data_IF_317657560995
#
_entry.id   IF_317657560995
#
_cell.length_a   1.000
_cell.length_b   1.000
_cell.length_c   1.000
_cell.angle_alpha   90.00
_cell.angle_beta   90.00
_cell.angle_gamma   90.00
#
_symmetry.space_group_name_H-M   'P 1'
#
loop_
_entity.id
_entity.type
_entity.pdbx_description
1 polymer ?
#
# COMPACT_ATOMS: atom_id res chain seq x y z
N UNK A 1 18.43 22.14 -5.23
CA UNK A 1 18.76 20.67 -4.73
C UNK A 1 18.32 19.61 -5.39
N UNK A 2 18.59 18.88 -6.33
CA UNK A 2 17.56 17.64 -7.30
C UNK A 2 16.93 16.81 -5.65
N UNK A 3 15.61 17.06 -6.61
CA UNK A 3 14.55 16.13 -5.50
C UNK A 3 14.38 14.99 -5.93
N UNK A 4 15.15 14.18 -7.13
CA UNK A 4 14.57 12.98 -8.12
C UNK A 4 15.90 12.00 -7.55
N UNK A 5 15.86 10.91 -7.25
CA UNK A 5 16.07 9.18 -7.31
C UNK A 5 16.48 9.37 -9.00
N UNK A 6 15.50 9.12 -9.95
CA UNK A 6 15.60 8.92 -11.48
C UNK A 6 14.65 9.65 -11.99
N UNK A 7 15.34 11.23 -12.02
CA UNK A 7 14.58 12.18 -12.70
C UNK A 7 14.25 11.81 -14.17
N UNK A 8 14.68 10.82 -15.05
CA UNK A 8 14.20 10.71 -15.85
C UNK A 8 12.89 9.87 -16.36
N UNK A 9 13.14 9.07 -15.27
CA UNK A 9 11.63 8.16 -14.95
C UNK A 9 10.62 9.14 -14.25
N UNK A 10 10.80 10.25 -13.45
CA UNK A 10 10.12 10.46 -12.12
C UNK A 10 9.39 11.97 -13.19
N UNK A 11 10.22 12.26 -14.12
CA UNK A 11 9.78 13.71 -14.94
C UNK A 11 9.48 13.00 -16.59
N UNK A 12 9.25 11.55 -16.50
CA UNK A 12 8.85 11.26 -18.05
C UNK A 12 7.40 11.91 -18.46
N UNK A 13 7.74 11.71 -20.42
CA UNK A 13 5.80 12.13 -20.56
C UNK A 13 5.00 11.42 -20.09
N UNK A 14 3.63 11.60 -20.13
CA UNK A 14 2.73 10.44 -20.15
C UNK A 14 2.60 9.48 -21.35
N UNK A 15 3.04 9.93 -22.03
CA UNK A 15 3.48 9.37 -23.56
C UNK A 15 4.66 7.74 -23.57
N UNK A 16 5.64 8.50 -22.85
CA UNK A 16 6.79 7.40 -22.41
C UNK A 16 6.02 6.37 -21.19
N UNK A 17 5.95 7.14 -20.16
CA UNK A 17 4.99 6.54 -18.84
C UNK A 17 3.86 5.39 -19.65
N UNK A 18 2.95 5.66 -20.78
CA UNK A 18 1.98 4.79 -21.11
C UNK A 18 2.76 3.69 -21.86
N UNK A 19 3.82 4.08 -23.09
CA UNK A 19 4.33 2.93 -23.67
C UNK A 19 5.15 1.90 -23.16
N UNK A 20 5.36 2.38 -21.59
CA UNK A 20 6.38 1.50 -20.57
C UNK A 20 5.31 0.35 -20.15
N UNK A 21 4.55 0.97 -19.95
CA UNK A 21 3.61 0.66 -18.81
C UNK A 21 2.55 -1.05 -20.14
N UNK A 22 2.35 -0.34 -21.27
CA UNK A 22 1.58 -0.99 -21.90
C UNK A 22 2.99 -2.47 -22.83
N UNK A 23 4.42 -2.21 -22.80
CA UNK A 23 4.98 -3.37 -22.96
C UNK A 23 5.37 -4.39 -21.91
N UNK A 24 5.47 -3.71 -20.48
CA UNK A 24 5.44 -4.29 -19.44
C UNK A 24 4.37 -4.83 -19.18
N UNK A 25 3.25 -4.53 -19.15
CA UNK A 25 1.53 -5.40 -18.80
C UNK A 25 1.76 -6.40 -19.81
N UNK A 26 1.76 -6.64 -20.80
CA UNK A 26 1.73 -7.46 -21.92
C UNK A 26 2.60 -8.68 -21.35
N UNK A 27 4.15 -8.47 -21.70
CA UNK A 27 5.22 -9.05 -20.94
C UNK A 27 4.78 -9.95 -19.55
N UNK A 28 4.11 -8.98 -18.56
CA UNK A 28 4.02 -9.64 -17.54
C UNK A 28 2.64 -10.96 -17.10
N UNK A 29 1.46 -10.10 -18.00
CA UNK A 29 0.61 -11.38 -18.38
C UNK A 29 1.02 -12.59 -19.04
N UNK A 30 1.87 -12.54 -19.97
CA UNK A 30 2.41 -13.60 -20.32
C UNK A 30 3.10 -14.23 -19.51
N UNK A 31 3.80 -13.61 -18.52
CA UNK A 31 4.97 -14.40 -17.74
C UNK A 31 3.90 -15.26 -16.59
N UNK A 32 2.52 -14.54 -16.04
CA UNK A 32 2.17 -15.10 -15.10
C UNK A 32 1.13 -16.39 -15.86
N UNK A 33 0.62 -16.08 -16.78
CA UNK A 33 0.02 -16.94 -17.72
C UNK A 33 1.03 -18.49 -17.36
N UNK A 34 2.39 -18.32 -18.18
CA UNK A 34 3.12 -19.48 -18.12
C UNK A 34 3.67 -20.00 -16.81
N UNK A 35 3.77 -18.86 -15.87
CA UNK A 35 4.45 -19.86 -14.40
C UNK A 35 3.11 -19.96 -13.49
N UNK A 36 2.27 -18.90 -13.34
CA UNK A 36 0.96 -19.44 -12.37
C UNK A 36 -0.38 -20.09 -12.51
N UNK A 37 -0.14 -21.42 -12.57
CA UNK A 37 -1.68 -21.91 -12.91
C UNK A 37 -2.86 -21.34 -12.65
N UNK A 38 -2.43 -20.97 -10.90
CA UNK A 38 -3.86 -20.26 -10.49
C UNK A 38 -4.91 -18.66 -11.56
N UNK A 39 -3.59 -18.31 -11.85
CA UNK A 39 -3.72 -17.17 -12.86
C UNK A 39 -4.16 -17.55 -14.36
N UNK A 40 -3.56 -18.48 -14.58
CA UNK A 40 -3.94 -19.07 -15.73
C UNK A 40 -5.34 -19.35 -15.81
N UNK A 41 -5.72 -20.45 -14.71
CA UNK A 41 -7.18 -20.66 -14.89
C UNK A 41 -8.10 -19.36 -14.49
N UNK A 42 -8.44 -18.85 -13.80
CA UNK A 42 -8.67 -17.34 -13.61
C UNK A 42 -8.99 -16.19 -15.20
N UNK A 43 -7.97 -16.60 -16.35
CA UNK A 43 -8.24 -16.16 -17.23
C UNK A 43 -9.35 -17.30 -18.26
N UNK A 44 -8.81 -18.38 -17.83
CA UNK A 44 -9.46 -19.30 -19.23
C UNK A 44 -11.15 -19.04 -18.16
N UNK A 45 -11.40 -19.31 -17.41
CA UNK A 45 -12.52 -18.94 -16.74
C UNK A 45 -13.67 -17.79 -17.34
N UNK A 46 -12.96 -16.75 -17.51
CA UNK A 46 -13.14 -15.69 -18.70
C UNK A 46 -12.78 -15.46 -20.02
N UNK A 47 -12.80 -16.68 -20.67
CA UNK A 47 -12.19 -17.36 -22.00
C UNK A 47 -10.85 -15.95 -22.55
N UNK A 48 -10.22 -15.78 -21.64
CA UNK A 48 -9.32 -14.83 -22.20
C UNK A 48 -7.43 -15.55 -22.31
N UNK A 49 -7.04 -15.08 -23.04
CA UNK A 49 -5.74 -15.56 -23.82
C UNK A 49 -5.14 -14.76 -23.54
N UNK A 50 -3.33 -14.48 -23.29
CA UNK A 50 -2.42 -13.67 -23.48
C UNK A 50 -2.26 -12.42 -24.12
N UNK A 51 -2.80 -13.06 -25.45
CA UNK A 51 -2.82 -12.31 -26.93
C UNK A 51 -3.99 -11.27 -26.76
N UNK A 52 -4.69 -11.43 -26.17
CA UNK A 52 -6.11 -10.41 -25.83
C UNK A 52 -5.53 -9.38 -25.04
N UNK A 53 -4.55 -9.18 -24.40
CA UNK A 53 -4.17 -8.22 -23.41
C UNK A 53 -2.85 -7.41 -24.17
N UNK A 54 -2.91 -5.91 -25.30
CA UNK A 54 -2.07 -5.42 -26.14
C UNK A 54 -1.74 -4.45 -25.38
N UNK A 55 -2.51 -3.45 -24.44
CA UNK A 55 -1.84 -2.75 -23.21
C UNK A 55 -2.58 -2.39 -22.66
N UNK A 56 -2.52 -1.46 -21.90
CA UNK A 56 -3.37 -0.71 -20.45
C UNK A 56 -4.91 -0.94 -20.62
N UNK A 57 -5.29 -0.47 -22.28
CA UNK A 57 -6.66 -0.31 -22.41
C UNK A 57 -7.73 -1.50 -22.39
N UNK A 58 -6.87 -3.08 -22.18
CA UNK A 58 -7.23 -3.70 -22.41
C UNK A 58 -7.17 -4.60 -20.85
N UNK A 59 -6.77 -3.77 -19.72
CA UNK A 59 -6.67 -4.27 -18.59
C UNK A 59 -8.00 -4.52 -17.60
N UNK A 60 -9.07 -3.99 -17.84
CA UNK A 60 -10.52 -3.91 -17.29
C UNK A 60 -10.56 -5.78 -17.78
N UNK A 61 -10.09 -6.35 -19.06
CA UNK A 61 -10.59 -7.82 -19.09
C UNK A 61 -10.24 -8.86 -18.26
N UNK A 62 -8.55 -8.20 -17.21
CA UNK A 62 -8.16 -9.43 -16.52
C UNK A 62 -9.26 -9.81 -15.24
N UNK A 63 -9.17 -10.99 -14.62
CA UNK A 63 -9.96 -10.98 -13.61
C UNK A 63 -9.47 -10.10 -12.23
N UNK A 64 -10.15 -9.57 -11.41
CA UNK A 64 -9.37 -9.32 -10.13
C UNK A 64 -8.57 -10.04 -9.24
N UNK A 65 -7.93 -9.82 -8.44
CA UNK A 65 -7.39 -10.50 -7.42
C UNK A 65 -7.53 -9.82 -6.23
N UNK A 66 -7.97 -10.60 -4.98
CA UNK A 66 -8.42 -10.18 -3.72
C UNK A 66 -7.29 -10.57 -2.78
N UNK A 67 -7.64 -10.81 -1.14
CA UNK A 67 -7.19 -10.80 -0.33
C UNK A 67 -7.39 -12.39 -0.14
N UNK A 68 -8.50 -12.67 -0.52
CA UNK A 68 -9.17 -14.35 -0.07
C UNK A 68 -8.29 -15.02 -1.24
N UNK A 69 -8.29 -14.67 -2.24
CA UNK A 69 -7.41 -15.46 -3.25
C UNK A 69 -5.72 -15.41 -2.80
N UNK A 70 -5.34 -14.88 -2.67
CA UNK A 70 -3.87 -14.55 -1.84
C UNK A 70 -3.60 -15.61 -0.58
N UNK A 71 -5.13 -16.05 -0.33
CA UNK A 71 -5.31 -16.86 1.08
C UNK A 71 -5.14 -18.12 0.43
N UNK A 72 -6.18 -18.23 -0.33
CA UNK A 72 -6.32 -19.96 -1.06
C UNK A 72 -5.01 -20.24 -1.47
N UNK A 73 -4.48 -19.57 -2.60
CA UNK A 73 -3.25 -19.71 -3.44
C UNK A 73 -2.06 -19.93 -2.27
N UNK A 74 -2.17 -19.57 -0.43
CA UNK A 74 -1.20 -19.86 0.12
C UNK A 74 -0.42 -21.52 0.18
N UNK A 75 1.05 -21.54 0.27
CA UNK A 75 1.90 -20.34 0.23
C UNK A 75 2.28 -19.81 -1.09
N UNK A 76 2.59 -20.90 -1.99
CA UNK A 76 3.25 -20.88 -3.29
C UNK A 76 2.35 -20.53 -4.56
N UNK A 77 1.02 -20.80 -4.30
CA UNK A 77 0.20 -20.54 -5.46
C UNK A 77 0.19 -19.51 -6.73
N UNK A 78 0.73 -18.28 -6.16
CA UNK A 78 1.11 -17.08 -7.23
C UNK A 78 2.29 -17.36 -7.65
N UNK A 79 3.12 -17.87 -6.92
CA UNK A 79 5.07 -17.80 -7.58
C UNK A 79 5.24 -17.89 -8.94
N UNK A 80 5.86 -17.18 -9.37
CA UNK A 80 5.95 -16.70 -10.48
C UNK A 80 7.57 -17.34 -11.04
N UNK A 81 8.22 -17.26 -10.04
CA UNK A 81 9.83 -18.15 -10.32
C UNK A 81 9.88 -18.96 -9.39
N UNK A 82 11.09 -19.66 -9.63
CA UNK A 82 11.50 -20.86 -9.05
C UNK A 82 11.67 -20.60 -7.28
N UNK A 83 11.65 -20.96 -5.96
CA UNK A 83 12.28 -20.79 -5.11
C UNK A 83 13.75 -20.37 -5.27
N UNK A 84 14.26 -21.14 -5.25
CA UNK A 84 15.74 -20.88 -5.57
C UNK A 84 16.57 -19.66 -6.09
N UNK A 85 15.59 -18.89 -6.43
CA UNK A 85 15.41 -17.64 -7.42
C UNK A 85 15.02 -16.64 -6.74
N UNK A 86 14.84 -17.10 -5.33
CA UNK A 86 14.07 -16.36 -4.36
C UNK A 86 14.51 -15.62 -3.30
N UNK A 87 15.37 -13.95 -3.05
CA UNK A 87 15.77 -14.10 -2.20
C UNK A 87 15.81 -13.66 -0.65
N UNK A 88 14.26 -13.29 -1.01
CA UNK A 88 13.53 -12.77 0.26
C UNK A 88 12.22 -13.37 0.48
N UNK A 89 11.59 -12.99 1.79
CA UNK A 89 10.09 -13.67 2.25
C UNK A 89 9.48 -12.26 2.77
N UNK A 90 8.31 -11.82 2.30
CA UNK A 90 7.68 -10.76 3.57
C UNK A 90 6.42 -11.41 3.77
N UNK A 91 5.31 -10.82 4.82
CA UNK A 91 4.81 -11.75 4.89
C UNK A 91 3.32 -10.34 5.93
N UNK A 92 2.16 -10.29 5.57
CA UNK A 92 1.54 -9.51 6.25
C UNK A 92 0.89 -10.21 7.97
N UNK A 93 0.58 -9.35 8.65
CA UNK A 93 0.71 -9.09 10.24
C UNK A 93 -0.53 -10.40 10.56
N UNK A 94 -0.88 -10.81 9.47
CA UNK A 94 -2.07 -11.80 9.76
C UNK A 94 -3.84 -11.40 10.74
N UNK A 95 -3.34 -10.21 11.60
CA UNK A 95 -4.43 -9.77 12.23
C UNK A 95 -6.15 -10.32 11.85
N UNK A 96 -6.34 -10.53 10.66
CA UNK A 96 -7.78 -10.51 9.74
C UNK A 96 -7.73 -12.15 9.65
N UNK A 97 -7.06 -13.08 9.47
CA UNK A 97 -7.02 -14.30 8.95
C UNK A 97 -5.53 -15.36 8.93
N UNK A 98 -5.53 -15.85 7.81
CA UNK A 98 -4.54 -16.42 7.06
C UNK A 98 -3.49 -15.47 6.58
N UNK A 99 -2.17 -15.27 7.13
CA UNK A 99 -1.05 -14.57 6.78
C UNK A 99 -0.84 -14.55 5.20
N UNK A 100 -0.81 -13.70 4.28
CA UNK A 100 -0.49 -13.91 2.98
C UNK A 100 1.30 -13.77 2.89
N UNK A 101 2.07 -14.33 2.35
CA UNK A 101 3.40 -14.07 1.67
C UNK A 101 3.90 -13.91 0.52
N UNK A 102 5.32 -13.08 0.39
CA UNK A 102 5.45 -12.23 -0.45
C UNK A 102 6.66 -12.87 -1.09
N UNK A 103 7.05 -13.08 -2.00
CA UNK A 103 8.19 -13.48 -2.54
C UNK A 103 8.62 -12.50 -3.27
N UNK A 104 10.20 -12.24 -3.18
CA UNK A 104 11.21 -11.51 -4.04
C UNK A 104 12.17 -12.22 -4.78
N UNK A 105 12.59 -12.26 -6.09
CA UNK A 105 13.75 -11.99 -6.99
C UNK A 105 15.14 -10.77 -6.39
N UNK A 106 15.93 -10.75 -6.31
CA UNK A 106 16.81 -9.55 -6.26
C UNK A 106 16.29 -8.81 -7.13
N UNK A 107 16.10 -9.09 -8.36
CA UNK A 107 15.81 -7.76 -9.02
C UNK A 107 14.29 -7.03 -8.66
N UNK A 108 13.36 -7.94 -7.87
CA UNK A 108 12.19 -7.24 -7.11
C UNK A 108 12.74 -6.42 -5.56
N UNK A 109 13.99 -7.34 -5.16
CA UNK A 109 14.04 -6.34 -4.17
C UNK A 109 15.07 -4.95 -4.56
N UNK A 110 16.11 -4.77 -5.39
CA UNK A 110 16.58 -3.58 -6.01
C UNK A 110 15.29 -3.00 -6.90
N UNK A 111 14.11 -2.83 -7.51
CA UNK A 111 13.27 -2.31 -7.56
C UNK A 111 12.42 -1.67 -6.59
N UNK A 112 12.05 -2.12 -5.32
CA UNK A 112 11.77 -1.78 -4.29
C UNK A 112 12.42 -0.86 -3.74
N UNK A 113 13.81 -1.43 -3.29
CA UNK A 113 15.06 -0.13 -2.92
C UNK A 113 14.65 1.12 -3.34
N UNK A 114 15.00 0.76 -4.80
CA UNK A 114 14.79 2.35 -5.86
C UNK A 114 13.41 2.75 -5.54
N UNK A 115 11.89 2.51 -5.64
CA UNK A 115 10.80 3.07 -4.96
C UNK A 115 11.15 3.83 -3.61
N UNK A 116 11.47 3.14 -2.63
CA UNK A 116 11.95 3.78 -1.32
C UNK A 116 13.02 5.02 -1.52
N UNK A 117 14.48 4.79 -2.41
CA UNK A 117 14.83 5.70 -2.72
C UNK A 117 14.42 7.12 -3.04
N UNK A 118 13.44 6.86 -4.22
CA UNK A 118 12.62 7.89 -4.38
C UNK A 118 12.03 8.87 -3.83
N UNK A 119 11.40 8.21 -2.25
CA UNK A 119 10.47 8.66 -1.34
C UNK A 119 11.30 9.55 -0.38
N UNK A 120 12.59 8.82 0.03
CA UNK A 120 13.27 9.56 0.58
C UNK A 120 14.07 10.82 -0.03
N UNK A 121 14.45 11.01 -1.14
CA UNK A 121 14.75 12.52 -2.08
C UNK A 121 13.36 12.98 -2.24
N UNK A 122 11.98 12.75 -2.44
CA UNK A 122 11.55 13.42 -2.61
C UNK A 122 10.89 14.42 -0.93
N UNK A 123 11.51 13.60 -0.24
CA UNK A 123 11.48 13.97 1.36
C UNK A 123 12.23 15.27 1.68
N UNK A 124 13.22 15.34 0.59
CA UNK A 124 14.66 16.34 0.77
C UNK A 124 15.74 15.07 1.67
N UNK A 125 15.53 13.87 1.62
CA UNK A 125 16.76 12.95 1.92
C UNK A 125 17.93 13.08 0.46
N UNK A 126 19.50 13.07 1.07
CA UNK A 126 20.67 13.22 0.36
C UNK A 126 21.93 12.16 0.66
N UNK A 127 22.55 11.79 0.41
CA UNK A 127 23.59 11.08 0.57
C UNK A 127 24.47 11.38 2.18
N UNK A 128 24.29 12.90 2.63
CA UNK A 128 24.34 13.75 3.67
C UNK A 128 23.38 13.31 4.97
N UNK A 129 22.55 12.61 4.60
CA UNK A 129 21.66 12.53 5.97
C UNK A 129 21.97 11.18 6.54
N UNK A 130 21.18 10.77 8.12
CA UNK A 130 21.34 9.62 8.91
C UNK A 130 19.85 9.73 9.25
N UNK A 131 19.52 8.62 8.36
CA UNK A 131 17.96 8.09 8.13
C UNK A 131 17.46 6.89 9.67
N UNK A 132 16.77 7.63 10.40
CA UNK A 132 16.50 6.63 11.71
C UNK A 132 15.23 5.68 11.00
N UNK A 133 15.57 4.73 11.03
CA UNK A 133 14.53 3.50 10.68
C UNK A 133 14.10 2.85 12.03
N UNK A 134 12.72 3.31 12.20
CA UNK A 134 12.01 3.31 13.22
C UNK A 134 10.58 1.90 13.40
N UNK A 135 10.49 1.40 11.66
CA UNK A 135 9.64 0.22 11.45
C UNK A 135 10.07 -1.18 11.76
N UNK A 136 9.64 -1.70 12.28
CA UNK A 136 9.70 -3.04 12.43
C UNK A 136 10.59 -4.09 11.06
N UNK A 137 11.27 -4.68 11.67
CA UNK A 137 12.12 -5.50 10.53
C UNK A 137 11.41 -7.03 10.43
N UNK A 138 12.15 -7.58 10.00
CA UNK A 138 11.93 -9.50 9.90
C UNK A 138 10.95 -9.16 8.65
N UNK A 139 9.53 -10.05 8.89
CA UNK A 139 8.46 -9.99 8.16
C UNK A 139 7.81 -9.01 7.72
N UNK A 140 7.61 -8.00 8.30
CA UNK A 140 7.09 -6.19 7.86
C UNK A 140 7.77 -5.98 7.19
N UNK A 141 7.32 -5.07 6.20
CA UNK A 141 7.97 -4.39 5.10
C UNK A 141 8.49 -3.34 5.13
N UNK A 142 8.06 -2.30 5.96
CA UNK A 142 8.43 -1.39 6.45
C UNK A 142 9.99 -1.24 7.27
N UNK A 143 10.98 -1.51 7.83
CA UNK A 143 12.09 -1.80 8.28
C UNK A 143 13.18 -1.89 6.84
N UNK A 144 12.81 -3.07 6.55
CA UNK A 144 13.66 -3.47 4.98
C UNK A 144 13.72 -2.91 3.91
N UNK A 145 12.13 -2.08 3.31
CA UNK A 145 11.97 -1.44 2.29
C UNK A 145 12.64 0.28 2.69
N UNK A 146 12.72 1.07 3.86
CA UNK A 146 13.16 1.66 4.04
C UNK A 146 14.65 1.85 4.44
N UNK A 147 14.71 0.72 4.74
CA UNK A 147 16.12 0.70 4.87
C UNK A 147 16.79 0.48 3.71
N UNK A 148 16.60 0.12 2.83
CA UNK A 148 17.27 -0.13 1.64
C UNK A 148 17.51 1.45 0.63
N UNK A 149 16.17 1.70 0.45
CA UNK A 149 15.85 3.08 0.04
C UNK A 149 17.07 3.94 0.57
N UNK A 150 17.04 3.83 1.80
CA UNK A 150 18.35 4.85 2.64
C UNK A 150 19.80 4.45 2.37
N UNK A 151 20.13 2.72 1.79
CA UNK A 151 21.38 2.62 1.29
C UNK A 151 21.18 3.10 -0.39
N UNK A 152 20.50 3.01 -1.21
CA UNK A 152 20.41 3.52 -2.44
C UNK A 152 20.51 5.08 -2.24
N UNK A 153 20.16 6.11 -1.51
CA UNK A 153 20.15 7.36 -1.68
C UNK A 153 21.89 7.32 -1.45
N UNK A 154 22.67 6.99 -0.20
CA UNK A 154 23.65 6.74 0.15
C UNK A 154 23.66 7.02 1.63
N UNK A 155 22.68 7.16 2.12
CA UNK A 155 22.28 7.73 3.87
C UNK A 155 22.87 7.05 4.20
N UNK A 156 23.50 7.71 5.66
CA UNK A 156 23.82 6.76 6.82
C UNK A 156 23.11 6.46 7.16
N UNK A 157 22.39 5.06 7.34
CA UNK A 157 21.24 4.20 7.89
C UNK A 157 21.26 3.52 9.42
N UNK A 158 20.29 4.07 10.09
CA UNK A 158 20.38 3.37 11.56
C UNK A 158 18.55 2.85 11.55
N UNK A 159 19.29 1.22 11.53
CA UNK A 159 18.33 -0.09 11.75
C UNK A 159 17.80 0.08 13.08
N UNK A 160 17.10 0.67 13.58
CA UNK A 160 16.74 0.70 15.02
C UNK A 160 15.78 -0.14 15.41
N UNK A 161 14.78 -0.47 14.87
CA UNK A 161 13.53 -1.18 14.42
C UNK A 161 12.67 -0.60 15.36
N UNK A 162 11.40 -0.99 15.78
CA UNK A 162 10.22 -0.80 16.67
C UNK A 162 10.50 -0.47 18.23
N UNK A 163 9.94 -0.23 18.77
CA UNK A 163 10.14 -0.38 20.46
C UNK A 163 11.35 0.42 21.13
N UNK A 164 11.55 0.47 22.18
CA UNK A 164 12.79 0.49 23.03
C UNK A 164 13.19 2.53 23.23
N UNK A 165 12.12 2.92 23.26
CA UNK A 165 12.03 4.57 23.03
C UNK A 165 13.18 5.61 23.57
N UNK A 166 13.82 5.05 25.00
CA UNK A 166 14.95 5.24 25.40
C UNK A 166 16.46 5.25 24.77
N UNK A 167 16.41 4.10 23.69
CA UNK A 167 17.44 3.83 22.71
C UNK A 167 17.55 4.68 21.64
N UNK A 168 16.01 4.98 21.30
CA UNK A 168 15.68 5.52 20.05
C UNK A 168 15.85 6.77 20.03
N UNK A 169 15.66 7.84 21.35
CA UNK A 169 15.99 9.03 21.87
C UNK A 169 17.21 9.43 21.46
N UNK A 170 18.44 8.37 22.37
CA UNK A 170 19.53 8.37 22.93
C UNK A 170 20.31 8.41 21.15
N UNK A 171 19.81 7.79 20.46
CA UNK A 171 20.33 7.59 19.00
C UNK A 171 20.36 8.12 18.01
N UNK A 172 18.67 8.96 17.92
CA UNK A 172 18.14 10.28 17.22
C UNK A 172 19.79 11.18 17.90
N UNK A 173 19.63 11.34 19.21
CA UNK A 173 20.48 12.69 19.29
C UNK A 173 21.97 12.50 19.45
N UNK A 174 22.95 11.53 19.54
CA UNK A 174 23.95 10.95 19.50
C UNK A 174 24.27 11.04 18.27
N UNK A 175 23.79 10.37 17.18
CA UNK A 175 24.11 10.25 15.85
C UNK A 175 23.49 11.16 15.05
N UNK A 176 22.75 12.53 15.62
CA UNK A 176 22.17 13.40 14.81
C UNK A 176 21.68 13.27 13.62
N UNK A 177 20.41 12.33 14.12
CA UNK A 177 19.60 11.82 13.27
C UNK A 177 18.75 12.89 12.59
N UNK A 178 18.47 12.76 11.15
CA UNK A 178 18.25 13.75 9.63
C UNK A 178 16.70 13.63 9.42
N UNK A 179 16.32 12.37 9.62
CA UNK A 179 15.00 11.74 8.78
C UNK A 179 15.15 10.74 9.63
N UNK A 180 13.72 10.83 10.24
CA UNK A 180 13.17 9.76 10.77
C UNK A 180 11.88 8.98 9.79
N UNK A 181 11.67 7.24 9.76
CA UNK A 181 11.13 6.52 9.25
C UNK A 181 10.49 5.73 10.21
N UNK A 182 8.96 6.04 10.55
CA UNK A 182 7.94 5.19 11.19
C UNK A 182 6.69 4.97 10.75
N UNK A 183 5.89 4.27 11.28
CA UNK A 183 4.08 4.81 11.69
C UNK A 183 4.28 6.13 12.55
N UNK A 184 2.91 6.58 11.59
CA UNK A 184 2.70 8.25 12.14
C UNK A 184 2.32 7.82 13.84
N UNK A 185 1.19 7.08 14.50
CA UNK A 185 1.44 7.36 15.67
C UNK A 185 2.55 6.71 16.64
N UNK A 186 3.71 5.92 15.74
CA UNK A 186 5.24 6.19 16.43
C UNK A 186 5.67 7.41 16.52
N UNK A 187 5.42 8.16 15.43
CA UNK A 187 6.20 9.38 15.21
C UNK A 187 5.47 10.57 16.32
N UNK A 188 4.29 10.57 16.27
CA UNK A 188 3.29 11.21 17.70
C UNK A 188 3.77 11.06 18.85
N UNK A 189 4.32 9.66 19.21
CA UNK A 189 4.41 9.13 20.36
C UNK A 189 6.20 9.69 20.85
N UNK A 190 6.76 9.53 19.69
CA UNK A 190 8.62 10.49 19.98
C UNK A 190 8.32 11.47 20.24
N UNK A 191 7.49 12.06 19.43
CA UNK A 191 7.05 13.38 19.33
C UNK A 191 6.78 14.54 20.90
N UNK A 192 6.12 13.82 21.28
CA UNK A 192 5.44 13.59 22.94
C UNK A 192 6.60 13.58 23.94
N UNK A 193 7.66 12.43 23.56
CA UNK A 193 8.65 12.06 24.47
C UNK A 193 9.39 12.63 24.44
N UNK A 194 9.91 13.20 23.01
CA UNK A 194 11.22 14.63 22.76
C UNK A 194 10.43 16.41 23.52
N UNK A 195 9.47 16.04 23.29
CA UNK A 195 8.86 17.29 23.81
C UNK A 195 8.90 17.29 25.73
N UNK A 196 8.27 16.45 26.09
CA UNK A 196 8.15 15.99 27.44
C UNK A 196 9.73 16.24 27.97
N UNK A 197 10.99 15.75 27.76
CA UNK A 197 12.27 15.39 28.23
C UNK A 197 13.16 16.54 28.14
N UNK A 198 12.35 18.02 26.92
CA UNK A 198 13.15 19.04 26.59
C UNK A 198 14.28 18.75 25.68
N UNK A 199 14.32 17.36 24.59
CA UNK A 199 15.67 17.22 23.75
C UNK A 199 15.39 17.83 22.63
N UNK A 200 13.85 18.71 22.14
CA UNK A 200 13.98 19.45 20.80
C UNK A 200 14.88 20.27 20.53
N UNK A 201 15.90 20.76 20.71
CA UNK A 201 17.13 21.57 20.51
C UNK A 201 18.29 20.93 20.26
N UNK A 202 18.01 19.35 20.93
CA UNK A 202 19.28 18.67 20.76
C UNK A 202 19.16 17.45 19.79
N UNK A 203 17.82 17.56 19.10
CA UNK A 203 17.73 17.26 17.49
C UNK A 203 17.60 17.27 16.33
N UNK A 204 18.42 16.61 15.07
CA UNK A 204 18.91 17.16 13.76
C UNK A 204 17.68 17.20 12.61
N UNK A 205 16.51 16.20 13.36
CA UNK A 205 15.83 16.11 12.73
C UNK A 205 15.02 17.22 11.54
N UNK A 206 14.99 17.21 9.79
CA UNK A 206 14.13 17.92 8.90
C UNK A 206 13.02 17.57 8.66
N UNK A 207 12.75 16.04 8.33
CA UNK A 207 11.96 15.40 7.35
C UNK A 207 11.81 14.10 8.18
N UNK A 208 10.00 13.85 8.01
CA UNK A 208 9.56 12.39 8.60
C UNK A 208 9.28 11.86 7.43
N UNK A 209 9.06 10.48 7.22
CA UNK A 209 8.48 9.75 6.41
C UNK A 209 7.70 8.83 6.90
N UNK A 210 6.59 9.14 7.26
CA UNK A 210 5.58 8.30 8.08
C UNK A 210 4.33 7.46 7.13
N UNK A 211 3.79 5.90 7.33
CA UNK A 211 3.02 5.30 6.42
C UNK A 211 2.54 3.98 7.18
N UNK A 212 2.06 2.99 6.90
CA UNK A 212 1.66 1.63 6.97
C UNK A 212 0.37 1.78 8.04
N UNK A 213 -0.25 3.23 8.50
CA UNK A 213 -1.35 3.25 9.10
C UNK A 213 -2.03 4.61 8.32
N UNK A 214 -3.31 4.67 8.25
CA UNK A 214 -4.15 5.86 8.34
C UNK A 214 -4.29 7.10 9.41
N UNK A 215 -3.63 8.37 8.68
CA UNK A 215 -3.60 9.14 10.03
C UNK A 215 -4.07 10.69 9.63
N UNK A 216 -4.29 11.38 10.42
CA UNK A 216 -5.03 12.48 9.98
C UNK A 216 -4.47 13.98 9.66
N UNK A 217 -4.63 15.03 9.51
CA UNK A 217 -4.18 16.75 9.24
C UNK A 217 -3.55 16.74 10.74
N UNK A 218 -4.68 16.42 11.43
CA UNK A 218 -4.50 17.16 12.74
C UNK A 218 -3.00 16.72 13.27
N UNK A 219 -2.78 15.31 13.31
CA UNK A 219 -1.83 14.38 13.49
C UNK A 219 -0.63 15.10 12.86
N UNK A 220 -0.51 15.07 11.51
CA UNK A 220 0.46 15.37 10.99
C UNK A 220 0.90 17.20 11.44
N UNK A 221 0.12 18.19 11.49
CA UNK A 221 0.01 19.17 12.35
C UNK A 221 1.29 19.28 13.46
N UNK A 222 0.69 18.43 14.56
CA UNK A 222 1.06 17.94 16.12
C UNK A 222 2.34 17.56 15.85
N UNK A 223 2.58 16.80 14.93
CA UNK A 223 3.94 15.71 15.04
C UNK A 223 5.04 17.12 13.83
N UNK A 224 4.44 17.62 13.16
CA UNK A 224 5.81 19.16 12.63
C UNK A 224 5.96 19.68 13.37
N UNK A 225 5.18 20.27 14.04
CA UNK A 225 5.31 21.20 15.51
C UNK A 225 5.93 20.83 16.27
N UNK A 226 6.35 19.93 16.94
CA UNK A 226 6.71 19.17 18.10
C UNK A 226 8.00 18.95 17.84
N UNK A 227 8.25 18.63 16.36
CA UNK A 227 9.51 17.83 16.03
C UNK A 227 10.40 18.95 15.21
N UNK A 228 9.25 19.92 14.57
CA UNK A 228 9.88 21.16 13.73
C UNK A 228 10.59 20.23 12.04
N UNK A 229 9.92 19.59 11.56
CA UNK A 229 10.26 18.85 10.36
C UNK A 229 9.22 19.05 9.33
N UNK A 230 9.30 18.59 8.53
CA UNK A 230 7.81 18.38 7.63
C UNK A 230 8.19 16.77 7.69
N UNK A 231 6.38 16.41 7.80
CA UNK A 231 5.95 15.09 7.57
C UNK A 231 5.26 14.86 6.06
N UNK A 232 5.89 13.52 5.68
CA UNK A 232 5.62 12.94 4.12
C UNK A 232 4.89 11.57 4.62
N UNK A 233 3.88 11.55 4.16
CA UNK A 233 2.89 10.34 3.71
C UNK A 233 3.97 9.04 2.58
N UNK A 234 4.37 8.08 2.80
CA UNK A 234 4.45 6.83 2.33
C UNK A 234 3.36 5.65 2.23
N UNK A 235 2.66 5.44 1.05
CA UNK A 235 2.05 4.15 0.98
C UNK A 235 2.64 2.86 0.52
N UNK A 236 2.14 1.92 0.50
CA UNK A 236 2.58 0.55 0.18
C UNK A 236 1.75 -0.66 1.06
N UNK A 237 1.68 -1.70 0.51
CA UNK A 237 0.72 -3.13 0.71
C UNK A 237 2.24 -4.02 0.93
N UNK A 238 2.56 -5.18 2.11
CA UNK A 238 3.16 -6.06 1.61
C UNK A 238 3.05 -7.05 0.22
N UNK A 239 1.58 -7.18 -0.26
CA UNK A 239 1.05 -8.03 -1.40
C UNK A 239 1.58 -6.74 -2.61
N UNK A 240 1.60 -5.86 -2.50
CA UNK A 240 2.34 -5.44 -3.62
C UNK A 240 4.18 -5.52 -3.89
N UNK A 241 4.73 -4.53 -2.84
CA UNK A 241 5.72 -4.53 -2.52
C UNK A 241 6.34 -4.24 -1.34
N UNK A 242 5.42 -3.85 -0.42
CA UNK A 242 5.68 -2.93 0.46
C UNK A 242 5.92 -1.42 0.81
N UNK A 243 6.52 -0.36 1.54
CA UNK A 243 6.14 0.66 1.30
C UNK A 243 7.20 1.69 -0.13
N UNK A 244 6.81 2.62 -0.25
CA UNK A 244 7.23 3.11 -1.86
C UNK A 244 6.49 2.89 -3.48
N UNK A 245 5.11 2.42 -2.71
CA UNK A 245 4.43 2.33 -4.10
C UNK A 245 3.86 2.92 -4.73
N UNK A 246 3.52 4.24 -3.56
CA UNK A 246 3.48 5.83 -3.50
C UNK A 246 3.86 6.54 -2.81
N UNK A 247 4.22 7.51 -2.80
CA UNK A 247 4.93 8.74 -2.04
C UNK A 247 4.52 10.20 -2.24
N UNK A 248 4.65 10.82 -0.86
CA UNK A 248 4.07 12.75 -0.93
C UNK A 248 5.65 13.14 -1.56
N UNK A 249 5.69 14.10 -2.49
CA UNK A 249 6.81 15.14 -2.14
C UNK A 249 6.59 16.31 -1.34
N UNK A 250 7.45 17.46 -1.86
CA UNK A 250 7.55 18.53 -0.96
C UNK A 250 5.73 19.09 -1.04
N UNK A 251 4.87 18.91 -2.27
CA UNK A 251 4.26 19.49 -2.46
C UNK A 251 3.20 19.44 -1.24
N UNK A 252 2.90 17.88 -0.80
CA UNK A 252 1.76 17.16 -0.14
C UNK A 252 0.40 17.34 -0.62
N UNK A 253 0.58 17.39 -2.09
CA UNK A 253 -1.10 17.54 -2.23
C UNK A 253 -1.25 16.50 -3.04
N UNK A 254 -1.04 14.90 -2.65
CA UNK A 254 -1.21 13.72 -2.77
C UNK A 254 0.08 13.21 -2.57
N UNK A 255 0.38 11.39 -3.14
CA UNK A 255 1.31 10.67 -3.08
C UNK A 255 1.38 10.62 -4.99
N UNK A 256 2.43 10.32 -5.34
CA UNK A 256 2.83 10.02 -6.66
C UNK A 256 3.06 8.48 -6.44
N UNK A 257 2.42 7.59 -7.42
CA UNK A 257 2.52 6.34 -7.60
C UNK A 257 3.80 6.26 -8.56
N UNK A 258 4.34 5.17 -8.05
CA UNK A 258 5.46 5.06 -9.57
C UNK A 258 4.95 3.99 -10.42
N UNK A 259 4.37 5.01 -11.44
CA UNK A 259 3.61 4.46 -12.61
C UNK A 259 5.04 3.23 -13.75
N UNK A 260 5.85 3.79 -13.63
CA UNK A 260 6.68 2.62 -14.43
C UNK A 260 6.72 0.87 -13.48
N UNK A 261 6.24 1.26 -12.27
CA UNK A 261 6.07 -0.45 -11.62
C UNK A 261 4.69 -0.64 -11.72
N UNK A 262 4.01 -0.15 -11.32
CA UNK A 262 2.40 -0.38 -10.85
C UNK A 262 1.52 0.71 -11.63
N UNK A 263 0.42 0.21 -12.41
CA UNK A 263 -0.73 0.31 -13.01
C UNK A 263 -1.60 0.60 -12.05
N UNK A 264 -2.38 1.74 -11.57
CA UNK A 264 -3.41 2.07 -10.82
C UNK A 264 -4.86 2.35 -11.28
N UNK A 265 -6.10 1.68 -10.83
CA UNK A 265 -7.40 1.64 -11.17
C UNK A 265 -8.04 2.40 -9.84
N UNK A 266 -9.11 2.90 -10.08
CA UNK A 266 -9.79 3.64 -9.45
C UNK A 266 -11.41 2.56 -10.07
N UNK A 267 -11.76 1.55 -9.21
CA UNK A 267 -13.23 0.88 -9.78
C UNK A 267 -14.41 1.62 -8.16
N UNK A 268 -15.60 1.13 -9.09
CA UNK A 268 -16.62 0.85 -7.95
C UNK A 268 -16.66 -0.30 -7.22
N UNK A 269 -16.83 -0.35 -5.50
CA UNK A 269 -16.49 -1.30 -4.59
C UNK A 269 -17.32 -2.63 -5.17
N UNK A 270 -18.55 -2.24 -5.39
CA UNK A 270 -19.62 -3.04 -5.45
C UNK A 270 -19.76 -3.95 -7.20
N UNK A 271 -20.01 -2.97 -8.04
CA UNK A 271 -19.62 -3.16 -9.50
C UNK A 271 -18.52 -3.74 -10.26
N UNK A 272 -17.19 -3.41 -9.63
CA UNK A 272 -16.22 -3.13 -10.46
C UNK A 272 -16.00 -2.48 -11.06
N UNK A 273 -16.83 -1.62 -11.87
CA UNK A 273 -16.00 -1.18 -12.77
C UNK A 273 -15.50 -0.15 -12.77
N UNK A 274 -14.62 0.11 -14.09
CA UNK A 274 -13.38 1.60 -13.75
C UNK A 274 -14.29 2.39 -13.93
N UNK A 275 -13.46 3.72 -12.66
CA UNK A 275 -14.53 5.00 -12.71
C UNK A 275 -13.14 5.55 -13.21
N UNK A 276 -14.06 6.64 -13.94
CA UNK A 276 -13.24 7.91 -14.73
C UNK A 276 -11.88 8.90 -13.03
N UNK A 277 -10.86 9.32 -13.82
CA UNK A 277 -10.08 10.57 -13.36
C UNK A 277 -11.13 11.02 -11.81
N UNK A 278 -10.31 11.29 -11.21
CA UNK A 278 -11.20 12.42 -9.89
C UNK A 278 -12.07 11.79 -9.10
N UNK A 279 -12.91 10.73 -9.37
CA UNK A 279 -13.50 10.03 -8.92
C UNK A 279 -13.18 9.17 -7.85
N UNK A 280 -13.85 9.02 -6.40
CA UNK A 280 -13.88 8.45 -5.09
C UNK A 280 -14.40 6.72 -5.67
N UNK A 281 -13.37 6.07 -5.41
CA UNK A 281 -13.48 4.08 -5.52
C UNK A 281 -12.56 3.74 -4.58
N UNK A 282 -12.98 2.25 -5.04
CA UNK A 282 -11.79 1.31 -4.51
C UNK A 282 -10.40 1.25 -5.33
N UNK A 283 -9.27 1.51 -4.70
CA UNK A 283 -7.90 1.27 -5.38
C UNK A 283 -7.45 0.29 -5.85
N UNK A 284 -7.09 -0.20 -7.41
CA UNK A 284 -6.89 -1.59 -7.49
C UNK A 284 -5.38 -1.70 -8.36
N UNK A 285 -4.53 -2.15 -8.19
CA UNK A 285 -3.31 -2.34 -8.19
C UNK A 285 -2.82 -3.27 -9.05
N UNK A 286 -1.76 -3.49 -10.61
CA UNK A 286 -1.42 -4.05 -11.28
C UNK A 286 0.27 -3.82 -11.40
N UNK A 287 0.86 -4.44 -10.84
CA UNK A 287 2.42 -4.92 -10.73
C UNK A 287 2.95 -5.19 -11.80
N UNK A 288 3.65 -4.40 -12.73
CA UNK A 288 4.17 -5.20 -14.12
C UNK A 288 5.73 -5.29 -14.35
N UNK A 289 6.22 -4.77 -13.17
CA UNK A 289 7.49 -5.43 -13.00
C UNK A 289 8.16 -6.29 -11.96
N UNK A 290 7.38 -6.66 -11.25
CA UNK A 290 7.69 -7.72 -10.40
C UNK A 290 7.91 -9.05 -10.73
N UNK A 291 8.73 -9.62 -10.44
CA UNK A 291 9.21 -11.32 -10.66
C UNK A 291 8.96 -12.41 -10.12
N UNK A 292 8.97 -12.35 -8.60
CA UNK A 292 8.58 -13.26 -7.94
C UNK A 292 6.43 -13.84 -7.55
N UNK A 293 6.55 -12.38 -7.44
CA UNK A 293 5.04 -12.80 -6.79
C UNK A 293 4.43 -11.17 -7.11
N UNK A 294 3.79 -10.96 -8.93
CA UNK A 294 3.25 -10.32 -9.29
C UNK A 294 1.87 -10.65 -8.99
N UNK A 295 1.20 -9.35 -9.00
CA UNK A 295 -0.05 -9.36 -9.02
C UNK A 295 -0.61 -8.83 -9.98
N UNK A 296 -2.08 -9.05 -10.46
CA UNK A 296 -2.61 -8.43 -11.45
C UNK A 296 -4.21 -7.80 -10.97
N UNK A 297 -4.23 -6.51 -11.05
CA UNK A 297 -5.72 -5.95 -10.74
C UNK A 297 -6.27 -6.41 -9.03
N UNK A 298 -5.28 -6.50 -8.66
CA UNK A 298 -5.02 -6.27 -6.86
C UNK A 298 -6.46 -5.55 -6.37
N UNK A 299 -6.95 -5.87 -6.31
CA UNK A 299 -8.15 -4.90 -5.09
C UNK A 299 -7.78 -4.72 -3.87
N UNK A 300 -7.43 -3.64 -3.00
CA UNK A 300 -6.36 -3.45 -2.17
C UNK A 300 -7.66 -3.12 -1.05
N UNK A 301 -9.06 -2.70 -1.56
CA UNK A 301 -10.13 -2.60 -0.52
C UNK A 301 -9.99 -1.16 0.01
N UNK A 302 -8.27 -0.03 -0.03
CA UNK A 302 -8.86 1.63 -0.09
C UNK A 302 -9.50 2.24 -0.85
N UNK A 303 -10.24 3.00 -0.52
CA UNK A 303 -10.77 3.96 -1.05
C UNK A 303 -10.08 4.93 -1.12
N UNK A 304 -9.95 5.39 -2.44
CA UNK A 304 -8.77 6.35 -2.74
C UNK A 304 -9.21 7.72 -4.15
N UNK A 305 -8.50 8.36 -4.35
CA UNK A 305 -9.03 9.31 -5.77
C UNK A 305 -7.52 9.27 -6.47
N UNK A 306 -7.81 8.94 -7.92
CA UNK A 306 -6.61 9.32 -8.49
C UNK A 306 -6.72 10.46 -9.38
N UNK A 307 -5.23 11.46 -9.62
CA UNK A 307 -5.09 12.70 -9.97
C UNK A 307 -4.11 12.82 -11.08
N UNK A 308 -3.98 13.30 -12.17
CA UNK A 308 -3.05 13.80 -13.05
C UNK A 308 -2.79 15.05 -13.31
N UNK A 309 -3.52 16.26 -12.15
CA UNK A 309 -2.91 17.11 -11.83
C UNK A 309 -1.27 17.60 -11.87
N UNK A 310 -0.69 18.40 -12.70
CA UNK A 310 0.70 18.75 -12.82
C UNK A 310 0.99 19.54 -11.05
N UNK A 311 2.14 18.70 -10.87
CA UNK A 311 2.61 18.69 -9.96
C UNK A 311 4.03 19.60 -9.84
N UNK A 312 3.85 20.87 -8.54
CA UNK A 312 4.68 22.00 -8.66
C UNK A 312 6.07 21.46 -8.54
N UNK A 313 6.38 20.12 -8.32
CA UNK A 313 7.73 19.41 -7.34
C UNK A 313 8.45 18.85 -8.95
N UNK A 314 7.53 18.74 -10.11
CA UNK A 314 7.51 18.02 -11.22
C UNK A 314 7.84 17.03 -11.71
N UNK A 315 7.35 16.00 -11.07
CA UNK A 315 7.19 14.82 -11.46
C UNK A 315 5.69 14.72 -12.17
N UNK A 316 5.65 13.91 -13.01
CA UNK A 316 4.51 13.93 -14.15
C UNK A 316 3.62 12.56 -13.43
N UNK A 317 4.25 11.21 -12.49
CA UNK A 317 3.04 9.93 -12.50
C UNK A 317 1.88 10.67 -11.98
N UNK A 318 1.36 9.68 -11.89
CA UNK A 318 -0.25 9.66 -11.03
C UNK A 318 -0.22 9.81 -9.69
N UNK A 319 -1.07 11.15 -9.08
CA UNK A 319 -1.39 11.35 -7.63
C UNK A 319 -2.31 10.03 -6.90
N UNK A 320 -1.76 9.94 -6.03
CA UNK A 320 -3.49 9.04 -5.49
C UNK A 320 -3.56 10.08 -4.05
N UNK A 321 -4.54 9.97 -4.03
CA UNK A 321 -4.97 10.53 -2.43
C UNK A 321 -4.65 9.84 -1.52
N UNK A 322 -4.54 10.57 0.17
CA UNK A 322 -4.19 9.18 1.07
C UNK A 322 -5.87 8.51 1.12
N UNK A 323 -5.48 6.89 1.30
CA UNK A 323 -6.71 6.29 1.57
C UNK A 323 -7.79 7.01 2.74
N UNK A 324 -9.08 7.16 2.61
CA UNK A 324 -10.46 7.70 3.05
C UNK A 324 -10.85 6.92 3.69
N UNK A 325 -10.44 5.27 4.09
CA UNK A 325 -11.12 4.56 4.15
C UNK A 325 -10.76 2.95 3.91
N UNK A 326 -11.76 2.10 4.03
CA UNK A 326 -11.59 0.66 3.29
C UNK A 326 -13.23 0.76 3.26
N UNK A 327 -13.32 -0.04 1.94
CA UNK A 327 -14.23 -0.51 1.09
C UNK A 327 -15.29 -1.90 1.92
N UNK A 328 -14.62 -2.35 2.79
CA UNK A 328 -14.91 -3.46 3.76
C UNK A 328 -15.14 -3.17 4.97
N UNK A 329 -14.94 -1.87 5.19
CA UNK A 329 -15.13 -1.24 6.53
C UNK A 329 -16.51 -0.49 6.58
N UNK A 330 -17.27 0.18 4.76
CA UNK A 330 -17.95 0.40 4.97
C UNK A 330 -19.59 -0.32 5.04
N UNK A 331 -19.21 -1.63 4.78
CA UNK A 331 -20.18 -2.89 5.61
C UNK A 331 -20.15 -3.04 6.79
N UNK A 332 -19.25 -2.70 7.12
CA UNK A 332 -18.93 -3.29 8.68
C UNK A 332 -20.13 -1.96 9.36
N UNK A 333 -19.77 -0.91 9.35
CA UNK A 333 -20.44 0.49 9.89
C UNK A 333 -21.99 0.65 9.36
N UNK A 334 -22.39 -0.12 7.91
CA UNK A 334 -23.65 -0.62 7.96
C UNK A 334 -23.73 -1.69 8.89
N UNK A 335 -23.46 -2.59 9.08
CA UNK A 335 -23.69 -3.99 9.83
C UNK A 335 -24.05 -3.14 11.49
N UNK A 336 -23.11 -2.39 12.28
CA UNK A 336 -22.91 -1.94 13.13
C UNK A 336 -24.37 -0.82 12.74
N UNK A 337 -24.85 -0.13 12.11
CA UNK A 337 -25.99 0.87 12.14
C UNK A 337 -27.44 -0.15 12.16
N UNK A 338 -27.15 -1.11 11.31
CA UNK A 338 -28.43 -2.11 11.79
C UNK A 338 -28.55 -2.46 13.12
N UNK A 339 -27.85 -3.54 13.54
CA UNK A 339 -27.55 -3.70 15.01
C UNK A 339 -28.11 -2.47 16.00
N UNK A 340 -27.72 -0.92 16.04
CA UNK A 340 -28.13 -0.31 16.91
C UNK A 340 -29.40 -0.08 16.26
N UNK A 341 -29.93 -0.35 15.47
CA UNK A 341 -31.35 0.43 14.90
C UNK A 341 -32.30 -0.85 15.57
N UNK A 342 -31.78 -2.30 15.05
CA UNK A 342 -32.81 -3.26 15.88
C UNK A 342 -32.81 -2.88 16.92
N UNK A 343 -31.48 -2.87 17.40
CA UNK A 343 -31.93 -2.80 19.27
C UNK A 343 -32.35 -1.59 19.49
N UNK A 344 -32.71 -0.10 19.03
CA UNK A 344 -33.63 0.52 19.28
C UNK A 344 -35.34 0.64 19.13
N UNK A 345 -35.39 0.06 17.88
CA UNK A 345 -36.98 0.14 17.53
C UNK A 345 -37.37 -1.61 18.43
N UNK A 346 -36.65 -2.55 18.56
CA UNK A 346 -37.24 -3.86 18.79
C UNK A 346 -36.49 -4.52 20.41
N UNK A 347 -35.90 -3.65 20.91
CA UNK A 347 -35.04 -4.42 22.15
C UNK A 347 -33.86 -5.06 22.46
N UNK A 348 -33.69 -6.13 20.98
CA UNK A 348 -32.81 -7.22 20.77
C UNK A 348 -31.86 -7.25 20.44
N UNK A 349 -30.30 -7.53 21.03
CA UNK A 349 -29.37 -7.65 20.08
C UNK A 349 -29.03 -8.86 19.15
N UNK A 350 -29.10 -8.22 18.33
CA UNK A 350 -28.65 -9.02 16.70
C UNK A 350 -27.88 -9.02 16.26
N UNK A 351 -26.91 -10.14 15.96
CA UNK A 351 -25.82 -10.24 14.97
C UNK A 351 -25.95 -9.96 13.35
N UNK A 352 -25.29 -8.63 13.19
CA UNK A 352 -26.23 -8.61 11.75
C UNK A 352 -24.67 -8.93 10.79
N UNK A 353 -24.92 -8.86 9.61
CA UNK A 353 -23.80 -9.87 8.68
C UNK A 353 -24.48 -9.38 7.16
N UNK A 354 -24.10 -8.02 6.29
CA UNK A 354 -24.36 -8.10 5.25
C UNK A 354 -23.29 -9.39 4.32
N UNK A 355 -24.45 -9.53 3.23
CA UNK A 355 -23.85 -10.77 2.35
C UNK A 355 -24.19 -9.94 0.86
N UNK A 356 -23.46 -10.62 -0.22
CA UNK A 356 -23.42 -10.39 -1.93
C UNK A 356 -24.87 -10.42 -1.42
N UNK A 357 -25.12 -9.66 -2.97
CA UNK A 357 -26.87 -9.61 -3.44
C UNK A 357 -26.84 -10.70 -4.14
N UNK A 358 -28.24 -11.40 -3.83
CA UNK A 358 -28.29 -13.02 -4.28
C UNK A 358 -28.00 -14.40 -3.73
N UNK A 359 -26.82 -13.82 -2.42
CA UNK A 359 -26.72 -14.89 -2.08
C UNK A 359 -26.89 -15.73 -1.05
N UNK A 360 -28.57 -15.33 -0.54
CA UNK A 360 -29.73 -15.96 -0.09
C UNK A 360 -30.18 -16.38 -0.91
N UNK A 361 -30.66 -17.88 -0.72
CA UNK A 361 -31.60 -18.58 -1.21
C UNK A 361 -32.89 -18.20 -1.17
N UNK A 362 -33.89 -17.55 -2.32
CA UNK A 362 -35.08 -17.49 -2.11
C UNK A 362 -36.08 -18.41 -1.67
N UNK A 363 -36.53 -17.96 -1.01
CA UNK A 363 -37.54 -19.57 -0.61
C UNK A 363 -38.65 -19.21 -1.09
N UNK A 364 -39.46 -20.11 -2.14
CA UNK A 364 -40.41 -20.27 -2.75
C UNK A 364 -41.93 -20.41 -1.72
N UNK A 365 -42.57 -19.67 -0.78
CA UNK A 365 -43.74 -19.82 -0.15
C UNK A 365 -43.50 -18.59 0.95
N UNK A 366 -44.34 -18.71 2.29
CA UNK A 366 -44.05 -18.18 3.35
C UNK A 366 -41.96 -18.49 3.72
N UNK A 367 -41.59 -17.83 3.76
CA UNK A 367 -40.17 -17.75 4.44
C UNK A 367 -40.06 -17.60 5.76
N UNK A 368 -39.14 -18.73 6.21
CA UNK A 368 -38.64 -18.94 7.39
C UNK A 368 -37.39 -18.12 7.21
N UNK A 369 -37.90 -16.87 7.47
CA UNK A 369 -36.45 -16.45 7.30
C UNK A 369 -35.59 -16.37 8.95
N UNK A 370 -36.16 -16.84 10.19
CA UNK A 370 -35.86 -17.11 11.35
C UNK A 370 -35.46 -18.48 11.71
N UNK A 371 -34.46 -19.00 11.67
CA UNK A 371 -34.36 -20.37 12.44
C UNK A 371 -33.52 -19.71 14.15
N UNK A 372 -34.99 -20.48 15.12
CA UNK A 372 -34.24 -20.15 16.14
C UNK A 372 -33.22 -21.33 16.98
N UNK A 373 -32.44 -21.47 17.49
CA UNK A 373 -31.56 -22.30 17.92
C UNK A 373 -31.32 -22.29 19.17
N UNK A 374 -31.95 -21.14 20.18
CA UNK A 374 -32.05 -21.59 21.57
C UNK A 374 -32.93 -22.67 21.85
N UNK A 375 -31.47 -24.03 22.32
CA UNK A 375 -32.39 -24.90 23.52
C UNK A 375 -33.54 -23.97 24.66
N UNK A 376 -34.70 -24.74 24.45
CA UNK A 376 -35.75 -24.08 25.83
C UNK A 376 -35.51 -24.99 26.72
#
# INVERSE_FOLDING_TARGET
MEQYYQKEIETASREQILAWQNEHLVKQVRHVWDNVPYYRAKMEEKGLVPEDIKGVEDLHKLPFLTKDDLREAYPYGLLAKPLRDCVRIQSTSGTTGRRVVAFYTQHDVDLWEDCCARAIMAAGGTSQDVCHVCYGYGLFTGGPGLNGGSHKVGCLTLPMSSGNTDRQLQFMVDLEATILCCTPSYAAFLAESIYERGLRDKIKLKAGIFGAEAWSEEMRRDIQDKLGIKAYDIYGLTETSGPGVAFECSQQTGMHINEDHFIAEIIDPDTGEVLPEGSKGELVFTAISKEAFPLLRYRTRDICILTREKCACGRTHVKMSKPMGRSDDMLTEMEKALVSALKAMLGIYAKVRLVAPKSITRSEGKAVRVIDKRKI
#
